data_IF_859336411567
#
_entry.id   IF_859336411567
#
_cell.length_a   1.000
_cell.length_b   1.000
_cell.length_c   1.000
_cell.angle_alpha   90.00
_cell.angle_beta   90.00
_cell.angle_gamma   90.00
#
_symmetry.space_group_name_H-M   'P 1'
#
loop_
_entity.id
_entity.type
_entity.pdbx_description
1 polymer ?
#
# COMPACT_ATOMS: atom_id res chain seq x y z
N UNK A 1 -0.51 31.47 26.41
CA UNK A 1 0.00 29.81 26.35
C UNK A 1 -0.99 29.86 25.47
N UNK A 2 -0.64 28.90 24.02
CA UNK A 2 -1.96 29.07 22.73
C UNK A 2 -2.54 27.35 22.96
N UNK A 3 -3.74 27.21 23.32
CA UNK A 3 -4.20 26.01 23.38
C UNK A 3 -4.06 25.12 22.58
N UNK A 4 -3.75 23.66 22.42
CA UNK A 4 -3.16 23.03 21.28
C UNK A 4 -4.74 22.44 20.24
N UNK A 5 -4.36 23.07 19.19
CA UNK A 5 -5.33 22.78 18.23
C UNK A 5 -5.57 21.06 18.15
N UNK A 6 -6.84 20.48 18.02
CA UNK A 6 -7.16 19.33 18.20
C UNK A 6 -7.57 18.85 16.44
N UNK A 7 -7.39 17.77 15.55
CA UNK A 7 -7.21 17.01 14.34
C UNK A 7 -7.63 16.05 14.30
N UNK A 8 -8.98 15.77 14.07
CA UNK A 8 -9.66 14.18 14.26
C UNK A 8 -9.23 13.78 12.97
N UNK A 9 -9.13 12.76 12.47
CA UNK A 9 -8.74 11.85 11.21
C UNK A 9 -9.46 10.44 11.50
N UNK A 10 -10.61 10.07 10.31
CA UNK A 10 -11.42 9.44 10.20
C UNK A 10 -10.79 8.41 9.42
N UNK A 11 -10.48 7.22 10.12
CA UNK A 11 -9.76 6.02 8.94
C UNK A 11 -8.50 5.56 9.42
N UNK A 12 -7.87 4.44 10.15
CA UNK A 12 -6.52 4.27 10.42
C UNK A 12 -5.50 3.82 9.07
N UNK A 13 -6.08 3.55 7.73
CA UNK A 13 -5.29 3.04 6.90
C UNK A 13 -4.31 3.92 6.25
N UNK A 14 -3.87 3.97 5.50
CA UNK A 14 -2.48 4.15 4.59
C UNK A 14 -2.38 5.99 4.87
N UNK A 15 -3.75 6.17 3.84
CA UNK A 15 -3.72 7.81 3.84
C UNK A 15 -4.07 8.43 5.40
N UNK A 16 -4.78 8.13 6.65
CA UNK A 16 -5.22 8.61 7.46
C UNK A 16 -3.57 8.43 8.41
N UNK A 17 -3.28 7.41 8.56
CA UNK A 17 -1.73 7.52 9.20
C UNK A 17 -0.72 8.38 9.05
N UNK A 18 -0.51 8.33 7.45
CA UNK A 18 0.30 9.23 6.45
C UNK A 18 -0.27 11.28 6.66
N UNK A 19 -1.55 11.25 6.85
CA UNK A 19 -1.58 12.34 7.25
C UNK A 19 -1.69 13.00 8.50
N UNK A 20 -1.76 11.97 9.68
CA UNK A 20 -1.33 12.29 10.43
C UNK A 20 -0.26 12.77 11.21
N UNK A 21 0.97 11.63 10.66
CA UNK A 21 2.60 12.15 10.64
C UNK A 21 2.78 13.42 10.11
N UNK A 22 2.16 13.78 8.85
CA UNK A 22 2.62 14.93 7.91
C UNK A 22 2.03 16.11 8.89
N UNK A 23 0.63 16.01 9.33
CA UNK A 23 0.68 17.27 10.36
C UNK A 23 1.42 17.64 11.32
N UNK A 24 1.81 16.19 11.90
CA UNK A 24 2.92 16.63 12.95
C UNK A 24 4.04 17.31 12.77
N UNK A 25 4.87 16.83 11.56
CA UNK A 25 6.37 17.20 11.25
C UNK A 25 5.84 18.66 11.01
N UNK A 26 4.61 19.13 9.98
CA UNK A 26 4.54 20.53 9.58
C UNK A 26 4.31 21.37 10.80
N UNK A 27 3.57 20.56 11.84
CA UNK A 27 3.05 21.56 13.01
C UNK A 27 4.57 21.42 13.94
N UNK A 28 5.43 20.56 13.60
CA UNK A 28 6.94 20.83 14.69
C UNK A 28 7.89 21.93 13.49
N UNK A 29 7.47 21.90 12.45
CA UNK A 29 8.45 23.19 11.89
C UNK A 29 7.85 24.25 11.92
N UNK A 30 6.46 24.42 12.34
CA UNK A 30 5.69 25.66 12.47
C UNK A 30 6.25 26.39 13.38
N UNK A 31 6.51 25.42 14.90
CA UNK A 31 6.56 25.53 16.07
C UNK A 31 5.17 25.87 16.97
N UNK A 32 4.48 24.98 16.55
CA UNK A 32 2.65 24.73 16.62
C UNK A 32 2.94 22.90 17.42
N UNK A 33 1.94 23.48 18.50
CA UNK A 33 1.62 21.97 19.21
C UNK A 33 0.07 21.67 18.86
N UNK A 34 -0.33 20.76 18.00
CA UNK A 34 -1.00 19.90 17.28
C UNK A 34 -1.43 18.59 18.36
N UNK A 35 -3.26 18.33 18.54
CA UNK A 35 -3.10 17.06 18.84
C UNK A 35 -3.58 16.09 17.80
N UNK A 36 -3.13 15.57 17.71
CA UNK A 36 -3.86 14.45 16.39
C UNK A 36 -4.44 13.49 16.68
N UNK A 37 -5.52 12.86 16.49
CA UNK A 37 -6.84 11.81 16.80
C UNK A 37 -6.90 11.11 16.03
N UNK A 38 -6.34 9.65 15.07
CA UNK A 38 -6.99 8.58 14.56
C UNK A 38 -8.34 7.93 15.02
N UNK A 39 -9.07 7.67 14.22
CA UNK A 39 -10.33 6.99 14.75
C UNK A 39 -10.31 5.88 13.31
N UNK A 40 -10.45 4.44 14.36
CA UNK A 40 -10.65 3.64 13.46
C UNK A 40 -11.32 2.58 13.82
N UNK A 41 -11.99 2.31 12.93
CA UNK A 41 -13.61 1.35 12.75
C UNK A 41 -13.65 -0.13 13.21
N UNK A 42 -12.17 -0.39 12.88
CA UNK A 42 -11.68 -2.10 12.49
C UNK A 42 -11.09 -2.35 13.92
N UNK A 43 -10.70 -3.79 13.86
CA UNK A 43 -9.83 -3.93 14.93
C UNK A 43 -8.28 -3.88 15.03
N UNK A 44 -7.74 -3.39 13.61
CA UNK A 44 -6.45 -3.20 13.61
C UNK A 44 -5.93 -1.76 12.37
N UNK A 45 -5.34 -1.54 12.75
CA UNK A 45 -4.43 -0.26 11.94
C UNK A 45 -3.98 -0.78 10.57
N UNK A 46 -4.08 0.07 9.46
CA UNK A 46 -3.15 -0.43 8.15
C UNK A 46 -4.34 -0.34 7.16
N UNK A 47 -5.40 -0.49 7.16
CA UNK A 47 -6.95 -0.93 6.40
C UNK A 47 -6.99 -2.12 5.32
N UNK A 48 -6.38 -1.93 3.91
CA UNK A 48 -6.16 -2.59 2.94
C UNK A 48 -4.71 -3.05 2.92
N UNK A 49 -4.00 -2.93 3.85
CA UNK A 49 -2.89 -3.03 3.90
C UNK A 49 -2.50 -4.23 5.05
N UNK A 50 -3.00 -5.33 4.39
CA UNK A 50 -3.21 -6.38 4.90
C UNK A 50 -2.12 -7.65 5.15
N UNK A 51 -1.03 -8.05 6.11
CA UNK A 51 -0.44 -9.39 5.94
C UNK A 51 -0.42 -10.67 6.91
N UNK A 52 -0.72 -11.58 6.16
CA UNK A 52 -1.03 -13.18 6.92
C UNK A 52 -0.01 -13.72 7.01
N UNK A 53 0.20 -14.14 8.24
CA UNK A 53 1.17 -15.83 8.60
C UNK A 53 0.44 -16.65 8.30
N UNK A 54 1.07 -17.95 7.47
CA UNK A 54 0.15 -19.12 6.99
C UNK A 54 2.13 -20.21 7.20
N UNK A 55 1.95 -20.67 8.54
CA UNK A 55 3.18 -21.41 9.11
C UNK A 55 4.31 -20.88 8.52
N UNK A 56 5.35 -20.92 8.38
CA UNK A 56 6.42 -20.16 7.73
C UNK A 56 6.27 -19.11 6.46
N UNK A 57 5.13 -19.21 5.73
CA UNK A 57 4.74 -18.48 4.89
C UNK A 57 4.29 -17.19 5.36
N UNK A 58 4.99 -15.79 4.67
CA UNK A 58 4.59 -14.49 4.94
C UNK A 58 3.43 -14.20 3.45
N UNK A 59 1.93 -13.65 3.32
CA UNK A 59 1.45 -13.70 2.48
C UNK A 59 0.27 -12.33 2.88
N UNK A 60 0.17 -11.58 1.64
CA UNK A 60 -0.14 -10.35 1.33
C UNK A 60 -1.63 -10.27 0.87
N UNK A 61 -2.23 -9.38 1.82
CA UNK A 61 -4.28 -10.23 1.37
C UNK A 61 -4.60 -8.54 1.24
N UNK A 62 -3.19 -7.46 1.00
CA UNK A 62 -3.81 -6.44 0.58
C UNK A 62 -2.58 -5.91 -0.70
N UNK A 63 -2.37 -4.57 -1.18
CA UNK A 63 -1.21 -3.99 -1.81
C UNK A 63 -0.03 -4.59 -1.07
N UNK A 64 0.78 -5.23 -1.77
CA UNK A 64 2.09 -5.32 -1.75
C UNK A 64 3.55 -4.88 -1.99
N UNK A 65 3.40 -3.73 -3.03
CA UNK A 65 4.11 -3.15 -3.46
C UNK A 65 3.56 -1.65 -3.88
N UNK A 66 4.23 -0.48 -3.91
CA UNK A 66 4.31 0.33 -4.24
C UNK A 66 5.13 0.99 -5.84
N UNK A 67 4.79 1.44 -6.38
CA UNK A 67 5.41 2.39 -7.86
C UNK A 67 7.08 3.16 -7.60
N UNK A 68 8.25 2.91 -7.83
CA UNK A 68 9.08 3.49 -6.90
C UNK A 68 9.32 5.11 -8.15
N UNK A 69 8.70 4.90 -8.68
CA UNK A 69 8.74 6.31 -9.37
C UNK A 69 7.71 7.44 -9.06
N UNK A 70 7.07 6.97 -7.97
CA UNK A 70 6.18 7.51 -7.21
C UNK A 70 6.90 7.93 -6.07
N UNK A 71 7.75 9.34 -5.70
CA UNK A 71 8.42 9.66 -4.71
C UNK A 71 7.92 9.59 -3.57
N UNK A 72 6.72 9.91 -2.97
CA UNK A 72 6.04 10.09 -1.89
C UNK A 72 6.04 8.70 -0.82
N UNK A 73 5.92 7.80 -1.60
CA UNK A 73 6.01 6.71 -1.32
C UNK A 73 7.57 6.47 -0.91
N UNK A 74 8.51 6.48 -1.06
CA UNK A 74 10.13 6.32 -0.65
C UNK A 74 10.44 7.35 -0.03
N UNK A 75 9.76 8.65 -0.17
CA UNK A 75 9.86 9.89 1.05
C UNK A 75 9.52 9.37 2.51
N UNK A 76 8.13 9.19 2.28
CA UNK A 76 7.31 8.62 3.54
C UNK A 76 8.20 7.32 4.46
N UNK A 77 8.68 6.14 3.67
CA UNK A 77 10.01 5.26 3.79
C UNK A 77 11.39 6.38 4.72
N UNK A 78 11.78 6.66 3.85
CA UNK A 78 13.18 7.52 4.59
C UNK A 78 12.88 8.15 5.82
N UNK A 79 11.50 9.09 5.63
CA UNK A 79 11.26 9.52 7.32
C UNK A 79 10.97 8.71 8.18
N UNK A 80 10.65 7.71 7.93
CA UNK A 80 10.20 6.65 8.83
C UNK A 80 11.72 5.30 9.29
N UNK A 81 12.74 5.61 8.83
CA UNK A 81 13.92 5.02 8.89
C UNK A 81 13.71 3.94 8.21
N UNK A 82 12.90 3.16 7.15
CA UNK A 82 12.65 2.19 6.61
C UNK A 82 13.46 1.88 5.13
N UNK A 83 14.48 2.75 5.00
CA UNK A 83 14.90 3.32 3.41
C UNK A 83 15.97 1.51 3.61
N UNK A 84 16.13 0.93 4.25
CA UNK A 84 16.58 -0.10 4.75
C UNK A 84 16.41 -1.92 4.73
N UNK A 85 15.20 -1.46 5.04
CA UNK A 85 13.72 -2.64 4.30
C UNK A 85 13.56 -2.61 3.24
N UNK A 86 13.59 -1.49 2.52
CA UNK A 86 12.74 -1.76 0.89
C UNK A 86 13.59 -2.30 0.41
N UNK A 87 12.81 -3.60 -0.60
CA UNK A 87 13.24 -4.48 -1.24
C UNK A 87 12.84 -4.31 -2.51
N UNK A 88 13.47 -4.98 -3.51
CA UNK A 88 12.83 -4.67 -5.08
C UNK A 88 12.38 -5.84 -5.73
N UNK A 89 11.41 -5.47 -6.44
CA UNK A 89 10.55 -6.57 -7.01
C UNK A 89 11.41 -7.70 -7.50
N UNK A 90 11.31 -9.20 -6.95
CA UNK A 90 11.90 -9.79 -8.42
C UNK A 90 11.52 -10.11 -9.28
N UNK A 91 12.54 -9.86 -10.64
CA UNK A 91 12.71 -9.74 -11.84
C UNK A 91 12.57 -11.22 -12.36
N UNK A 92 12.62 -12.54 -11.69
CA UNK A 92 12.87 -13.45 -12.38
C UNK A 92 11.62 -13.97 -11.72
N UNK A 93 10.55 -13.65 -10.75
CA UNK A 93 9.56 -14.30 -10.32
C UNK A 93 8.10 -13.23 -10.81
N UNK A 94 8.00 -13.31 -12.11
CA UNK A 94 7.23 -11.82 -12.20
C UNK A 94 5.16 -12.49 -12.61
N UNK A 95 5.07 -13.38 -12.05
CA UNK A 95 3.91 -14.37 -12.52
C UNK A 95 2.79 -13.95 -11.52
N UNK A 96 1.44 -13.27 -12.38
CA UNK A 96 0.32 -12.99 -11.58
C UNK A 96 -0.40 -14.00 -12.48
N UNK A 97 -1.79 -14.06 -11.12
CA UNK A 97 -2.78 -15.02 -11.51
C UNK A 97 -4.00 -14.22 -11.17
N UNK A 98 -4.82 -15.15 -12.00
CA UNK A 98 -6.33 -14.15 -11.34
C UNK A 98 -7.00 -15.54 -11.06
N UNK A 99 -7.93 -15.63 -10.01
CA UNK A 99 -9.01 -16.58 -9.26
C UNK A 99 -10.31 -16.47 -10.21
N UNK A 100 -10.76 -17.22 -11.29
CA UNK A 100 -11.96 -16.86 -12.14
C UNK A 100 -12.94 -18.39 -12.06
N UNK A 101 -14.26 -17.98 -11.51
CA UNK A 101 -14.34 -19.56 -11.51
C UNK A 101 -13.94 -20.51 -11.05
N UNK A 102 -13.66 -20.67 -9.82
CA UNK A 102 -12.64 -20.99 -9.08
C UNK A 102 -11.28 -22.16 -9.74
N UNK A 103 -10.56 -21.38 -10.43
CA UNK A 103 -9.53 -21.86 -11.26
C UNK A 103 -8.54 -20.61 -11.29
N UNK A 104 -6.86 -21.15 -10.87
CA UNK A 104 -6.22 -19.86 -11.47
C UNK A 104 -5.91 -19.69 -12.87
N UNK A 105 -5.71 -18.73 -13.37
CA UNK A 105 -5.44 -18.30 -14.65
C UNK A 105 -4.50 -17.46 -14.60
N UNK A 106 -3.32 -18.08 -15.53
CA UNK A 106 -2.06 -17.29 -15.15
C UNK A 106 -2.44 -15.93 -16.35
N UNK A 107 -1.58 -14.80 -15.59
CA UNK A 107 -1.77 -13.89 -16.95
C UNK A 107 -0.78 -13.18 -17.41
N UNK A 108 -1.34 -13.66 -19.03
CA UNK A 108 -0.44 -13.35 -20.32
C UNK A 108 0.77 -12.18 -19.48
N UNK A 109 1.54 -12.70 -20.52
CA UNK A 109 2.70 -11.33 -20.62
C UNK A 109 2.21 -10.21 -21.39
N UNK A 110 2.74 -9.27 -21.20
CA UNK A 110 2.26 -7.97 -21.44
C UNK A 110 0.99 -7.18 -21.35
N UNK A 111 0.51 -7.89 -20.10
CA UNK A 111 -0.39 -6.93 -19.72
C UNK A 111 0.08 -5.85 -18.67
N UNK A 112 -0.46 -4.41 -19.29
CA UNK A 112 -0.15 -3.05 -19.12
C UNK A 112 -1.69 -2.84 -18.41
N UNK A 113 -1.77 -2.74 -16.59
CA UNK A 113 -2.88 -2.44 -16.18
C UNK A 113 -4.16 -2.80 -16.93
N UNK A 114 -4.34 -4.30 -16.80
CA UNK A 114 -5.66 -5.18 -17.44
C UNK A 114 -6.11 -4.77 -18.84
N UNK A 115 -4.96 -3.86 -19.69
CA UNK A 115 -5.26 -3.71 -21.18
C UNK A 115 -3.97 -4.27 -21.60
N UNK A 116 -4.66 -5.58 -22.99
CA UNK A 116 -3.41 -6.68 -23.40
C UNK A 116 -2.96 -5.66 -24.18
N UNK A 117 -1.52 -5.87 -24.52
CA UNK A 117 -0.87 -5.57 -25.65
C UNK A 117 -1.23 -6.19 -26.87
N UNK A 118 -1.58 -7.67 -26.42
CA UNK A 118 -1.73 -8.60 -27.70
C UNK A 118 -2.94 -9.58 -27.23
N UNK A 119 -4.17 -9.27 -28.40
CA UNK A 119 -5.42 -9.96 -28.03
C UNK A 119 -4.99 -11.89 -28.14
N UNK A 120 -4.32 -12.17 -29.20
CA UNK A 120 -4.21 -13.68 -28.73
C UNK A 120 -4.16 -14.45 -27.88
N UNK A 121 -3.00 -13.96 -27.19
CA UNK A 121 -3.00 -14.82 -25.78
C UNK A 121 -4.03 -14.80 -24.67
N UNK A 122 -4.46 -13.63 -24.99
CA UNK A 122 -5.67 -12.86 -23.94
C UNK A 122 -6.81 -13.51 -23.77
N UNK A 123 -7.23 -14.19 -25.30
CA UNK A 123 -8.38 -14.80 -25.54
C UNK A 123 -8.33 -16.38 -25.43
N UNK A 124 -6.81 -16.52 -25.59
CA UNK A 124 -6.68 -18.40 -24.79
C UNK A 124 -6.79 -18.72 -23.72
N UNK A 125 -6.39 -17.49 -22.51
CA UNK A 125 -6.05 -17.20 -20.99
C UNK A 125 -7.03 -18.57 -20.54
N UNK A 126 -8.62 -18.07 -20.95
CA UNK A 126 -9.29 -19.02 -20.25
C UNK A 126 -10.59 -17.84 -19.14
N UNK A 127 -9.90 -16.66 -18.94
CA UNK A 127 -9.97 -15.56 -18.52
C UNK A 127 -11.67 -15.08 -18.57
N UNK A 128 -11.53 -15.01 -20.24
CA UNK A 128 -13.32 -14.59 -20.53
C UNK A 128 -14.26 -15.70 -20.37
#
# INVERSE_FOLDING_TARGET
MTTPRTVVIVGGGISGLATAFALQEQAAVAGQVIRCIVLEAGPSWGGKIVTHRIGVLTTEAGPDSFLAQKPAGLELCRKLGLTDQLINTNETAKRAFVLSRGRLHELPEGLITFVPKQLGPFLRSGLL
#
